data_IF_612807296117
#
_entry.id   IF_612807296117
#
_cell.length_a   1.000
_cell.length_b   1.000
_cell.length_c   1.000
_cell.angle_alpha   90.00
_cell.angle_beta   90.00
_cell.angle_gamma   90.00
#
_symmetry.space_group_name_H-M   'P 1'
#
loop_
_entity.id
_entity.type
_entity.pdbx_description
1 polymer ?
#
# COMPACT_ATOMS: atom_id res chain seq x y z
N UNK A 1 10.43 -12.92 -0.33
CA UNK A 1 9.87 -11.93 0.21
C UNK A 1 9.01 -12.91 1.17
N UNK A 2 8.59 -14.37 0.49
CA UNK A 2 8.05 -15.48 1.27
C UNK A 2 8.68 -15.53 2.94
N UNK A 3 10.39 -15.88 3.18
CA UNK A 3 10.49 -15.80 4.10
C UNK A 3 10.93 -14.54 4.87
N UNK A 4 10.10 -13.35 4.36
CA UNK A 4 10.10 -12.42 5.35
C UNK A 4 8.59 -11.46 5.38
N UNK A 5 7.83 -11.52 5.06
CA UNK A 5 6.50 -11.03 4.93
C UNK A 5 5.46 -12.12 5.69
N UNK A 6 4.05 -12.06 5.64
CA UNK A 6 3.13 -12.61 5.88
C UNK A 6 2.25 -13.36 4.79
N UNK A 7 2.03 -14.20 4.92
CA UNK A 7 1.04 -15.51 4.90
C UNK A 7 0.43 -14.79 3.33
N UNK A 8 0.15 -13.38 3.02
CA UNK A 8 -1.00 -13.16 2.32
C UNK A 8 -0.09 -12.00 1.39
N UNK A 9 1.38 -12.10 1.46
CA UNK A 9 2.40 -11.24 1.07
C UNK A 9 2.22 -9.78 1.04
N UNK A 10 2.26 -9.52 1.96
CA UNK A 10 1.46 -7.84 1.94
C UNK A 10 3.06 -6.80 2.81
N UNK A 11 3.47 -6.24 1.49
CA UNK A 11 4.43 -5.62 1.83
C UNK A 11 4.92 -4.20 1.18
N UNK A 12 4.06 -4.03 2.76
CA UNK A 12 3.01 -2.47 3.16
C UNK A 12 3.21 -2.16 4.83
N UNK A 13 3.41 -1.10 5.48
CA UNK A 13 3.21 -1.27 6.41
C UNK A 13 1.80 -1.90 7.60
N UNK A 14 1.65 -2.94 8.13
CA UNK A 14 0.73 -3.88 9.13
C UNK A 14 0.01 -2.46 10.29
N UNK A 15 -0.96 -2.86 10.90
CA UNK A 15 -1.82 -2.38 12.23
C UNK A 15 -2.07 -2.90 13.14
N UNK A 16 -1.09 -2.74 14.13
CA UNK A 16 -0.81 -3.33 15.44
C UNK A 16 -1.89 -2.71 16.31
N UNK A 17 -2.19 -1.58 16.12
CA UNK A 17 -2.82 -0.97 17.27
C UNK A 17 -4.17 -1.70 17.80
N UNK A 18 -4.72 -2.72 17.31
CA UNK A 18 -6.18 -3.56 17.65
C UNK A 18 -5.24 -4.77 18.58
N UNK A 19 -3.80 -4.59 18.82
CA UNK A 19 -3.50 -5.69 19.85
C UNK A 19 -3.28 -6.55 19.01
N UNK A 20 -2.97 -7.10 17.61
CA UNK A 20 -2.59 -7.91 16.98
C UNK A 20 -1.07 -8.14 17.71
N UNK A 21 -0.79 -10.05 17.45
CA UNK A 21 0.02 -10.53 18.37
C UNK A 21 1.18 -10.99 16.97
N UNK A 22 0.23 -11.14 16.51
CA UNK A 22 1.37 -11.47 14.72
C UNK A 22 1.60 -10.54 13.98
N UNK A 23 2.51 -10.85 13.04
CA UNK A 23 2.66 -10.01 11.63
C UNK A 23 0.91 -10.52 10.39
N UNK A 24 1.15 -11.59 11.08
CA UNK A 24 -0.58 -12.23 9.81
C UNK A 24 -1.86 -11.54 10.21
N UNK A 25 -2.03 -11.37 11.36
CA UNK A 25 -2.80 -10.63 12.59
C UNK A 25 -2.45 -8.89 12.28
N UNK A 26 -1.69 -8.87 11.92
CA UNK A 26 -1.74 -7.13 12.07
C UNK A 26 -1.58 -6.19 10.82
N UNK A 27 -1.50 -7.59 9.68
CA UNK A 27 -1.93 -7.41 8.19
C UNK A 27 -3.20 -7.33 7.83
N UNK A 28 -3.78 -8.43 8.36
CA UNK A 28 -5.08 -8.67 8.32
C UNK A 28 -5.87 -7.25 8.66
N UNK A 29 -5.78 -6.92 10.14
CA UNK A 29 -6.09 -5.60 10.72
C UNK A 29 -6.26 -4.29 9.66
N UNK A 30 -4.82 -4.34 9.24
CA UNK A 30 -4.46 -3.31 8.41
C UNK A 30 -5.66 -3.41 6.89
N UNK A 31 -5.60 -4.88 6.49
CA UNK A 31 -6.52 -4.99 5.63
C UNK A 31 -8.06 -4.82 5.35
N UNK A 32 -8.61 -4.84 6.98
CA UNK A 32 -10.00 -4.87 7.19
C UNK A 32 -10.38 -3.12 7.72
N UNK A 33 -9.20 -2.69 8.21
CA UNK A 33 -9.32 -0.94 8.28
C UNK A 33 -9.32 0.02 7.06
N UNK A 34 -8.72 -0.85 6.03
CA UNK A 34 -8.72 -0.47 4.50
C UNK A 34 -10.30 -0.38 4.10
N UNK A 35 -10.59 -1.69 4.32
CA UNK A 35 -12.23 -2.00 3.82
C UNK A 35 -13.13 -1.45 4.47
N UNK A 36 -13.04 -1.24 5.99
CA UNK A 36 -14.18 -0.37 6.45
C UNK A 36 -13.65 1.39 6.15
N UNK A 37 -12.84 1.59 6.38
CA UNK A 37 -12.40 3.07 5.83
C UNK A 37 -13.07 3.51 4.41
N UNK A 38 -12.40 2.64 3.77
CA UNK A 38 -13.63 3.08 2.35
C UNK A 38 -15.54 2.99 2.23
N UNK A 39 -15.70 2.10 3.34
CA UNK A 39 -17.39 1.72 3.75
C UNK A 39 -17.49 0.72 3.10
N UNK A 40 -16.79 -0.26 2.52
CA UNK A 40 -17.03 -1.21 1.57
C UNK A 40 -18.43 -2.51 2.58
N UNK A 41 -19.37 -2.43 1.78
CA UNK A 41 -20.53 -3.34 2.23
C UNK A 41 -21.37 -4.74 1.93
N UNK A 42 -20.78 -5.74 3.02
CA UNK A 42 -20.98 -7.28 2.16
C UNK A 42 -22.66 -7.36 1.90
N UNK A 43 -23.87 -6.53 2.13
CA UNK A 43 -24.95 -6.27 1.19
C UNK A 43 -24.73 -5.75 -0.19
N UNK A 44 -23.79 -5.40 -0.45
CA UNK A 44 -23.81 -4.24 -1.64
C UNK A 44 -22.11 -4.91 -2.82
N UNK A 45 -22.84 -5.40 -3.88
CA UNK A 45 -21.99 -5.46 -5.55
C UNK A 45 -21.14 -4.40 -5.40
N UNK A 46 -19.96 -4.15 -5.10
CA UNK A 46 -19.21 -3.13 -5.53
C UNK A 46 -17.89 -3.59 -6.13
N UNK A 47 -17.54 -2.75 -6.69
CA UNK A 47 -16.52 -2.73 -7.68
C UNK A 47 -15.24 -2.09 -7.56
N UNK A 48 -13.84 -2.21 -6.55
CA UNK A 48 -12.95 -1.88 -6.44
C UNK A 48 -11.47 -1.87 -7.24
N UNK A 49 -11.21 -0.36 -7.37
CA UNK A 49 -9.60 -0.49 -7.99
C UNK A 49 -8.66 -1.05 -6.83
N UNK A 50 -7.61 -1.32 -7.09
CA UNK A 50 -6.00 -1.78 -6.26
C UNK A 50 -4.86 -0.69 -7.06
N UNK A 51 -4.92 0.04 -7.20
CA UNK A 51 -3.48 0.79 -7.81
C UNK A 51 -2.12 0.44 -7.13
N UNK A 52 -1.36 -0.22 -7.40
CA UNK A 52 -0.15 -0.99 -7.38
C UNK A 52 -0.52 -2.38 -6.45
N UNK A 53 -1.96 -3.08 -6.73
CA UNK A 53 -2.02 -4.30 -6.24
C UNK A 53 -1.21 -5.12 -5.62
N UNK A 54 0.29 -5.20 -5.98
CA UNK A 54 1.05 -6.04 -5.25
C UNK A 54 0.94 -7.24 -5.68
N UNK A 55 0.91 -8.51 -5.46
CA UNK A 55 0.54 -9.91 -5.26
C UNK A 55 -0.78 -10.09 -4.98
N UNK A 56 -1.99 -8.76 -5.01
CA UNK A 56 -3.32 -9.10 -4.76
C UNK A 56 -4.12 -9.22 -3.12
N UNK A 57 -2.57 -8.98 -2.32
CA UNK A 57 -3.27 -8.98 -0.83
C UNK A 57 -4.67 -8.70 -0.61
N UNK A 58 -4.59 -6.97 -1.18
CA UNK A 58 -6.12 -6.73 -0.49
C UNK A 58 -7.30 -7.23 -1.43
N UNK A 59 -6.73 -6.95 -2.86
CA UNK A 59 -7.84 -7.97 -3.72
C UNK A 59 -8.67 -9.25 -3.11
N UNK A 60 -8.07 -9.58 -2.68
CA UNK A 60 -8.16 -11.28 -1.79
C UNK A 60 -8.68 -11.36 -0.73
N UNK A 61 -8.00 -9.89 0.10
CA UNK A 61 -9.44 -9.58 1.25
C UNK A 61 -10.45 -9.35 1.03
N UNK A 62 -10.90 -8.04 0.30
CA UNK A 62 -12.00 -7.64 0.04
C UNK A 62 -12.92 -8.40 -0.30
N UNK A 63 -12.01 -9.11 -1.75
CA UNK A 63 -12.78 -10.21 -2.06
C UNK A 63 -13.76 -11.02 -1.54
N UNK A 64 -12.77 -12.01 -0.64
CA UNK A 64 -13.01 -13.26 0.36
C UNK A 64 -14.16 -12.80 1.80
N UNK A 65 -13.69 -11.38 2.22
CA UNK A 65 -14.57 -10.36 3.06
C UNK A 65 -15.83 -9.90 2.97
N UNK A 66 -15.89 -9.17 1.91
CA UNK A 66 -17.10 -8.26 1.63
C UNK A 66 -17.62 -8.46 0.21
N UNK A 67 -17.33 -9.82 -0.72
CA UNK A 67 -17.96 -10.31 -1.90
C UNK A 67 -17.62 -9.04 -3.11
N UNK A 68 -16.79 -8.15 -3.21
CA UNK A 68 -16.28 -6.92 -3.61
C UNK A 68 -15.65 -7.48 -5.02
N UNK A 69 -15.90 -7.27 -5.87
CA UNK A 69 -15.18 -6.99 -7.37
C UNK A 69 -13.83 -6.34 -7.01
N UNK A 70 -12.74 -6.87 -6.72
CA UNK A 70 -11.66 -6.26 -7.07
C UNK A 70 -10.78 -6.56 -8.68
N UNK A 71 -10.08 -5.01 -9.34
CA UNK A 71 -9.09 -4.67 -9.82
C UNK A 71 -8.05 -4.77 -9.60
N UNK A 72 -6.66 -5.15 -9.23
CA UNK A 72 -5.74 -4.74 -9.25
C UNK A 72 -5.23 -4.65 -10.17
N UNK A 73 -4.03 -3.57 -10.34
CA UNK A 73 -3.67 -2.83 -11.00
C UNK A 73 -1.94 -3.17 -10.49
N UNK A 74 -1.31 -3.52 -11.50
CA UNK A 74 0.56 -3.41 -11.20
C UNK A 74 1.25 -3.68 -12.57
N UNK A 75 2.51 -2.91 -12.27
CA UNK A 75 3.34 -2.67 -13.60
C UNK A 75 4.67 -3.67 -13.59
N UNK A 76 4.49 -4.61 -12.51
CA UNK A 76 5.34 -6.23 -12.00
C UNK A 76 5.09 -7.28 -13.02
N UNK A 77 5.76 -7.84 -13.55
CA UNK A 77 4.75 -8.69 -14.26
C UNK A 77 5.37 -10.09 -13.24
N UNK A 78 5.75 -9.90 -12.59
CA UNK A 78 6.03 -11.12 -11.63
C UNK A 78 5.12 -10.97 -10.30
N UNK A 79 5.21 -9.71 -10.47
CA UNK A 79 3.71 -9.73 -9.07
C UNK A 79 2.37 -10.04 -10.09
N UNK A 80 1.88 -9.88 -11.14
CA UNK A 80 0.46 -10.25 -11.47
C UNK A 80 0.85 -11.98 -12.01
N UNK A 81 2.15 -12.91 -12.21
CA UNK A 81 2.13 -14.40 -12.60
C UNK A 81 1.49 -14.67 -11.04
N UNK A 82 2.91 -14.46 -10.28
CA UNK A 82 2.07 -14.95 -8.71
C UNK A 82 1.10 -14.19 -8.34
N UNK A 83 0.42 -12.95 -8.10
CA UNK A 83 -0.44 -12.98 -7.92
C UNK A 83 -1.73 -13.30 -8.35
N UNK A 84 -2.05 -13.92 -9.72
CA UNK A 84 -2.69 -14.58 -9.98
C UNK A 84 -2.69 -15.94 -10.09
N UNK A 85 -1.87 -16.52 -9.51
CA UNK A 85 -1.73 -18.08 -8.47
C UNK A 85 -2.71 -17.74 -7.34
N UNK A 86 -1.90 -16.73 -6.44
CA UNK A 86 -2.43 -16.63 -5.14
C UNK A 86 -4.11 -16.95 -5.10
N UNK A 87 -4.79 -15.69 -6.19
CA UNK A 87 -6.01 -15.66 -6.10
C UNK A 87 -6.55 -16.76 -7.35
N UNK A 88 -6.22 -17.82 -7.67
CA UNK A 88 -6.50 -18.48 -8.23
C UNK A 88 -8.04 -19.32 -7.59
N UNK A 89 -9.34 -19.00 -8.14
CA UNK A 89 -10.29 -20.10 -7.44
C UNK A 89 -10.84 -18.94 -7.04
N UNK A 90 -10.81 -17.23 -6.62
CA UNK A 90 -11.54 -16.24 -6.44
C UNK A 90 -12.08 -15.40 -7.42
N UNK A 91 -13.52 -15.82 -7.60
CA UNK A 91 -14.44 -15.48 -9.00
C UNK A 91 -14.13 -13.67 -9.03
N UNK A 92 -13.78 -13.08 -7.93
CA UNK A 92 -13.94 -11.35 -7.97
C UNK A 92 -13.16 -10.76 -7.94
N UNK A 93 -11.64 -11.47 -7.67
CA UNK A 93 -10.38 -10.84 -8.58
C UNK A 93 -9.66 -10.75 -9.74
N UNK A 94 -9.59 -9.90 -9.93
CA UNK A 94 -8.64 -9.77 -11.13
C UNK A 94 -7.10 -9.23 -10.76
N UNK A 95 -6.27 -9.60 -11.71
CA UNK A 95 -4.88 -8.94 -11.33
C UNK A 95 -4.27 -8.27 -13.04
N UNK A 96 -4.16 -7.65 -12.88
CA UNK A 96 -3.77 -7.13 -14.69
C UNK A 96 -1.94 -6.08 -14.41
N UNK A 97 -1.44 -6.85 -15.45
CA UNK A 97 -0.05 -5.83 -15.82
C UNK A 97 -0.41 -4.78 -16.70
N UNK A 98 -0.94 -3.30 -16.19
CA UNK A 98 -1.75 -2.35 -15.93
C UNK A 98 -1.17 -0.84 -15.75
N UNK A 99 -0.43 -0.04 -16.41
CA UNK A 99 -0.29 1.61 -15.83
C UNK A 99 -1.45 1.99 -15.37
N UNK A 100 -1.50 2.62 -14.27
CA UNK A 100 -2.93 3.67 -13.47
C UNK A 100 -3.09 4.55 -15.44
N UNK A 101 -2.43 5.02 -15.38
CA UNK A 101 -2.37 5.79 -17.07
C UNK A 101 -3.54 5.69 -17.67
N UNK A 102 -3.13 4.11 -18.46
CA UNK A 102 -3.42 3.33 -19.36
C UNK A 102 -5.54 2.70 -19.11
N UNK A 103 -5.94 3.47 -17.59
CA UNK A 103 -7.28 3.06 -17.47
C UNK A 103 -8.11 3.23 -18.68
N UNK A 104 -9.02 2.45 -19.21
CA UNK A 104 -10.01 2.97 -19.89
C UNK A 104 -11.04 3.88 -19.34
N UNK A 105 -11.40 5.07 -20.66
CA UNK A 105 -12.21 6.49 -20.03
C UNK A 105 -13.37 5.68 -19.45
N UNK A 106 -13.77 4.75 -19.63
CA UNK A 106 -15.31 4.60 -18.71
C UNK A 106 -15.40 3.39 -17.60
N UNK A 107 -13.96 3.28 -17.88
CA UNK A 107 -13.55 2.52 -16.38
C UNK A 107 -14.44 2.87 -14.63
N UNK A 108 -15.23 2.69 -14.30
CA UNK A 108 -15.56 4.03 -13.22
C UNK A 108 -15.52 2.69 -11.68
N UNK A 109 -15.48 3.24 -10.87
CA UNK A 109 -14.88 2.20 -9.78
C UNK A 109 -15.95 2.66 -8.30
N UNK A 110 -16.47 1.79 -7.62
CA UNK A 110 -17.30 2.21 -6.51
C UNK A 110 -15.95 3.41 -5.72
N UNK A 111 -15.17 2.64 -5.55
CA UNK A 111 -14.20 2.82 -4.15
C UNK A 111 -12.51 2.75 -5.00
N UNK A 112 -12.01 3.42 -4.36
CA UNK A 112 -10.03 3.35 -5.28
C UNK A 112 -9.45 2.84 -3.63
N UNK A 113 -8.00 2.29 -4.10
CA UNK A 113 -7.17 2.24 -2.76
C UNK A 113 -6.21 2.34 -3.82
N UNK A 114 -4.83 2.44 -2.63
CA UNK A 114 -3.59 2.81 -3.44
C UNK A 114 -2.53 2.30 -1.92
N UNK A 115 -2.31 1.55 -2.16
CA UNK A 115 -1.81 0.68 -0.72
C UNK A 115 0.20 0.41 -0.53
N UNK A 116 0.72 1.52 -0.38
CA UNK A 116 2.44 1.75 -0.73
C UNK A 116 2.92 1.64 -2.04
N UNK A 117 2.31 2.71 -3.34
CA UNK A 117 2.60 2.98 -4.58
C UNK A 117 2.84 4.20 -4.61
N UNK A 118 2.63 5.32 -4.25
CA UNK A 118 2.66 6.45 -4.39
C UNK A 118 3.88 7.14 -4.23
N UNK A 119 4.45 6.52 -3.45
CA UNK A 119 5.80 6.53 -3.30
C UNK A 119 6.93 6.67 -4.91
N UNK A 120 6.41 5.92 -5.35
CA UNK A 120 7.02 5.64 -7.21
C UNK A 120 6.33 6.28 -8.20
N UNK A 121 5.42 7.32 -8.08
CA UNK A 121 4.67 8.08 -8.52
C UNK A 121 5.49 9.88 -9.14
N UNK A 122 6.46 9.78 -8.09
CA UNK A 122 7.31 10.85 -7.95
C UNK A 122 6.53 12.44 -8.41
N UNK A 123 7.16 13.21 -7.77
CA UNK A 123 6.50 14.61 -7.52
C UNK A 123 6.06 15.28 -8.45
N UNK A 124 6.62 15.41 -10.11
CA UNK A 124 5.88 15.94 -11.08
C UNK A 124 4.70 15.26 -11.42
N UNK A 125 4.21 14.41 -10.80
CA UNK A 125 3.29 13.61 -11.55
C UNK A 125 1.99 13.46 -10.32
N UNK A 126 2.08 13.73 -9.33
CA UNK A 126 0.86 13.55 -8.12
C UNK A 126 0.14 14.56 -8.32
N UNK A 127 -0.33 15.49 -8.91
CA UNK A 127 -1.49 16.18 -9.58
C UNK A 127 -2.05 15.47 -10.78
N UNK A 128 -1.43 14.59 -11.48
CA UNK A 128 -2.03 14.09 -12.87
C UNK A 128 -2.66 12.65 -12.26
N UNK A 129 -1.51 12.04 -11.32
CA UNK A 129 -2.37 10.83 -10.60
C UNK A 129 -3.19 11.13 -9.77
N UNK A 130 -3.93 12.31 -8.94
CA UNK A 130 -5.25 12.39 -8.34
C UNK A 130 -6.09 12.91 -9.39
N UNK A 131 -5.82 13.29 -10.81
CA UNK A 131 -6.95 13.43 -11.63
C UNK A 131 -7.72 12.51 -12.38
N UNK A 132 -6.69 11.34 -12.33
CA UNK A 132 -6.70 9.90 -13.12
C UNK A 132 -7.67 9.46 -11.84
N UNK A 133 -7.37 9.02 -10.46
CA UNK A 133 -8.33 8.27 -9.57
C UNK A 133 -9.52 8.86 -9.19
N UNK A 134 -9.58 10.72 -9.82
CA UNK A 134 -10.79 11.45 -9.57
C UNK A 134 -12.02 10.77 -11.20
N UNK A 135 -10.99 10.63 -12.36
CA UNK A 135 -12.09 10.18 -13.41
C UNK A 135 -12.53 9.01 -13.49
N UNK A 136 -11.72 8.19 -12.54
CA UNK A 136 -12.08 6.97 -12.45
C UNK A 136 -13.40 6.16 -10.77
N UNK A 137 -13.34 7.55 -10.09
CA UNK A 137 -14.08 6.94 -9.11
C UNK A 137 -15.68 7.50 -9.13
N UNK A 138 -16.49 6.95 -8.78
CA UNK A 138 -17.70 7.32 -8.91
C UNK A 138 -18.24 8.59 -7.78
N UNK A 139 -19.32 8.75 -7.99
CA UNK A 139 -19.55 9.70 -7.48
C UNK A 139 -20.31 9.11 -5.97
N UNK A 140 -20.07 9.67 -4.74
CA UNK A 140 -20.09 8.97 -3.87
C UNK A 140 -19.32 8.29 -3.41
N UNK A 141 -18.16 7.44 -4.62
CA UNK A 141 -17.22 6.95 -4.02
C UNK A 141 -16.45 7.71 -3.06
N UNK A 142 -15.10 6.56 -2.17
CA UNK A 142 -13.66 6.82 -1.80
C UNK A 142 -12.90 6.34 -1.89
N UNK A 143 -11.69 6.94 -2.21
CA UNK A 143 -10.47 6.97 -2.05
C UNK A 143 -9.39 6.74 -0.91
N UNK A 144 -8.81 5.82 -0.59
CA UNK A 144 -7.75 5.35 0.21
C UNK A 144 -6.51 5.53 -0.38
N UNK A 145 -5.70 6.38 0.30
CA UNK A 145 -3.94 6.68 -0.09
C UNK A 145 -3.17 6.06 0.92
N UNK A 146 -2.85 4.82 0.96
CA UNK A 146 -1.71 4.88 1.86
C UNK A 146 -0.58 4.70 1.29
N UNK A 147 0.08 5.53 1.92
CA UNK A 147 1.69 6.49 1.57
C UNK A 147 2.66 6.18 2.61
N UNK A 148 3.95 5.95 2.54
CA UNK A 148 5.34 6.57 3.96
C UNK A 148 5.21 8.06 2.96
N UNK A 149 5.55 9.05 3.95
CA UNK A 149 5.94 10.18 3.73
C UNK A 149 6.95 10.46 5.05
N UNK A 150 7.02 12.05 4.19
CA UNK A 150 8.49 12.77 4.71
C UNK A 150 7.62 14.00 5.39
N UNK A 151 8.32 14.37 6.88
CA UNK A 151 7.94 15.29 7.19
C UNK A 151 8.26 16.85 6.71
N UNK A 152 8.75 16.72 5.53
CA UNK A 152 9.55 17.89 4.49
C UNK A 152 9.72 17.78 3.62
N UNK A 153 9.37 18.31 2.64
CA UNK A 153 9.04 17.90 1.01
C UNK A 153 10.26 18.31 0.58
N UNK A 154 10.60 16.86 -0.36
CA UNK A 154 11.79 16.44 -0.83
C UNK A 154 11.03 16.24 -2.42
N UNK A 155 12.47 15.97 -3.56
CA UNK A 155 12.24 15.85 -4.64
C UNK A 155 13.36 14.45 -4.99
N UNK A 156 13.54 13.73 -4.03
CA UNK A 156 14.20 12.38 -4.01
C UNK A 156 14.46 12.24 -2.81
N UNK A 157 14.89 10.74 -2.78
CA UNK A 157 14.99 9.59 -1.67
C UNK A 157 16.40 9.68 -1.66
N UNK A 158 16.53 8.85 0.07
CA UNK A 158 18.19 8.90 0.45
C UNK A 158 18.81 7.75 -0.72
N UNK A 159 20.48 8.30 -1.30
CA UNK A 159 20.71 7.63 -2.46
C UNK A 159 21.18 6.14 -2.52
N UNK A 160 21.52 5.80 -0.74
CA UNK A 160 21.59 4.49 -0.59
C UNK A 160 19.92 3.66 -0.96
N UNK A 161 19.71 4.19 -0.23
CA UNK A 161 17.84 3.22 -0.18
C UNK A 161 17.47 3.51 -1.92
N UNK A 162 17.68 4.51 -2.73
CA UNK A 162 17.73 4.65 -4.10
C UNK A 162 18.20 3.76 -4.97
N UNK A 163 19.34 3.96 -4.71
CA UNK A 163 20.23 2.60 -5.28
C UNK A 163 20.13 1.13 -5.34
N UNK A 164 19.72 0.80 -3.99
CA UNK A 164 19.58 -0.27 -4.04
C UNK A 164 18.18 -1.17 -3.70
N UNK A 165 17.53 -0.28 -3.29
CA UNK A 165 15.93 -0.74 -2.44
C UNK A 165 14.58 -0.13 -3.62
N UNK A 166 14.47 0.78 -3.45
CA UNK A 166 13.33 1.55 -4.31
C UNK A 166 14.25 2.53 -5.39
N UNK A 167 14.61 2.32 -6.49
CA UNK A 167 15.16 3.41 -7.42
C UNK A 167 13.72 4.07 -7.50
N UNK A 168 14.22 5.50 -8.04
CA UNK A 168 13.43 6.26 -8.44
C UNK A 168 12.14 6.49 -7.51
N UNK A 169 12.31 6.43 -6.24
CA UNK A 169 11.05 7.02 -4.53
C UNK A 169 11.49 7.79 -4.78
N UNK A 170 10.52 7.95 -3.99
CA UNK A 170 10.36 9.81 -3.11
C UNK A 170 8.91 9.51 -2.25
N UNK A 171 9.56 9.88 -1.10
CA UNK A 171 8.17 9.87 0.03
C UNK A 171 7.56 11.31 -0.13
N UNK A 172 6.47 11.60 -0.77
CA UNK A 172 5.53 13.21 -0.39
C UNK A 172 5.81 13.20 1.03
N UNK A 173 5.50 14.99 1.05
CA UNK A 173 5.04 15.58 2.30
C UNK A 173 3.93 15.59 2.05
N UNK A 174 3.17 15.97 3.90
CA UNK A 174 1.82 16.37 4.01
C UNK A 174 1.64 17.71 2.84
N UNK A 175 2.23 19.06 2.89
CA UNK A 175 2.46 20.02 1.84
C UNK A 175 2.03 19.24 0.24
N UNK A 176 2.65 18.37 0.03
CA UNK A 176 3.01 18.22 -1.50
C UNK A 176 2.03 17.01 -2.03
N UNK A 177 1.14 16.25 -0.79
CA UNK A 177 0.09 15.99 -1.02
C UNK A 177 -1.04 16.90 -0.89
N UNK A 178 -1.14 17.51 -0.32
CA UNK A 178 -2.47 19.06 -0.07
C UNK A 178 -2.26 19.46 -1.20
N UNK A 179 -1.16 20.02 -1.64
CA UNK A 179 -1.35 21.20 -3.11
C UNK A 179 -1.55 20.30 -4.19
N UNK A 180 -1.20 18.53 -3.92
CA UNK A 180 -1.52 17.94 -5.35
C UNK A 180 -3.26 17.44 -5.71
N UNK A 181 -3.73 17.71 -4.26
CA UNK A 181 -5.19 17.19 -4.39
C UNK A 181 -6.34 18.35 -4.18
N UNK A 182 -5.27 19.78 -4.03
CA UNK A 182 -6.35 21.09 -4.17
C UNK A 182 -7.49 21.20 -5.50
N UNK A 183 -8.36 21.60 -4.98
CA UNK A 183 -9.51 21.48 -6.40
C UNK A 183 -9.79 20.33 -6.43
N UNK A 184 -9.47 19.44 -6.80
CA UNK A 184 -9.51 17.54 -7.06
C UNK A 184 -10.51 16.77 -6.11
N UNK A 185 -9.86 16.64 -4.68
CA UNK A 185 -10.64 15.77 -4.28
C UNK A 185 -10.68 17.23 -2.47
N UNK A 186 -11.59 16.37 -1.45
CA UNK A 186 -11.70 16.73 -0.37
C UNK A 186 -11.16 15.76 0.47
N UNK A 187 -10.24 15.89 1.51
CA UNK A 187 -9.71 15.55 2.60
C UNK A 187 -10.94 14.79 3.78
N UNK A 188 -10.93 13.57 3.76
CA UNK A 188 -12.44 13.49 4.63
C UNK A 188 -11.65 12.71 6.03
N UNK A 189 -10.07 12.13 6.34
CA UNK A 189 -9.35 11.75 7.06
C UNK A 189 -7.95 11.35 6.66
N UNK A 190 -7.28 11.42 8.19
CA UNK A 190 -6.25 11.44 8.05
C UNK A 190 -5.56 10.67 9.21
N UNK A 191 -5.19 9.44 9.11
CA UNK A 191 -4.43 8.47 10.26
C UNK A 191 -3.36 8.46 10.01
N UNK A 192 -2.31 8.39 11.25
CA UNK A 192 -1.01 8.41 10.77
C UNK A 192 -0.47 7.29 11.90
N UNK A 193 0.12 6.04 10.74
CA UNK A 193 0.51 4.87 11.45
C UNK A 193 1.64 4.33 11.96
N UNK A 194 2.54 5.38 11.74
CA UNK A 194 3.60 5.49 11.72
C UNK A 194 4.49 4.50 12.74
N UNK A 195 3.91 4.74 13.83
CA UNK A 195 5.35 4.00 14.80
C UNK A 195 4.92 2.41 14.61
N UNK A 196 3.77 2.00 14.01
CA UNK A 196 3.36 0.62 13.03
C UNK A 196 4.04 0.30 12.63
N UNK A 197 4.64 1.10 11.74
CA UNK A 197 5.77 0.63 10.72
C UNK A 197 7.13 -0.01 11.41
N UNK A 198 7.54 0.62 12.36
CA UNK A 198 8.62 -0.14 13.61
C UNK A 198 8.66 -1.52 13.43
N UNK A 199 7.28 -1.45 14.35
CA UNK A 199 6.95 -2.66 14.89
C UNK A 199 6.77 -4.14 13.44
N UNK A 200 6.57 -3.32 12.16
CA UNK A 200 6.79 -4.47 11.23
C UNK A 200 7.68 -4.81 10.50
N UNK A 201 8.43 -3.84 10.44
CA UNK A 201 9.97 -3.91 9.64
C UNK A 201 10.72 -4.49 10.60
N UNK A 202 10.58 -4.28 12.51
CA UNK A 202 10.84 -5.10 12.80
C UNK A 202 11.10 -6.46 12.32
N UNK A 203 9.46 -7.34 12.66
CA UNK A 203 8.89 -8.39 12.31
C UNK A 203 9.42 -9.02 10.99
N UNK A 204 9.75 -8.14 10.08
CA UNK A 204 10.65 -8.77 9.12
C UNK A 204 11.73 -9.03 8.97
N UNK A 205 12.58 -8.06 10.06
CA UNK A 205 13.99 -7.93 9.88
C UNK A 205 14.13 -9.63 10.69
N UNK A 206 13.16 -10.00 11.75
CA UNK A 206 13.48 -11.03 12.72
C UNK A 206 13.35 -12.65 11.76
N UNK A 207 12.00 -12.25 11.01
CA UNK A 207 11.27 -13.34 10.41
C UNK A 207 12.75 -14.01 9.02
N UNK A 208 13.10 -12.81 8.14
CA UNK A 208 14.24 -13.27 7.14
C UNK A 208 15.76 -13.81 8.20
N UNK A 209 16.02 -13.15 9.61
CA UNK A 209 17.19 -13.37 10.62
C UNK A 209 16.41 -14.76 10.42
N UNK A 210 16.12 -15.31 11.15
CA UNK A 210 15.64 -16.67 11.46
C UNK A 210 15.75 -17.40 10.33
N UNK A 211 15.47 -16.90 9.40
CA UNK A 211 15.26 -18.18 7.68
C UNK A 211 16.40 -18.22 7.11
N UNK A 212 17.47 -17.44 7.61
CA UNK A 212 18.73 -16.95 7.04
C UNK A 212 19.43 -18.13 6.37
N UNK A 213 19.60 -19.24 7.12
CA UNK A 213 20.14 -20.66 7.21
C UNK A 213 19.91 -21.10 5.42
N UNK A 214 17.96 -21.57 5.68
CA UNK A 214 17.32 -21.95 4.57
C UNK A 214 17.39 -21.10 3.37
N UNK A 215 17.72 -19.32 3.54
CA UNK A 215 17.47 -19.12 2.01
C UNK A 215 18.79 -19.03 1.51
N UNK A 216 19.92 -18.69 2.21
CA UNK A 216 21.84 -19.08 2.10
C UNK A 216 21.89 -20.07 1.12
N UNK A 217 21.13 -21.57 1.88
CA UNK A 217 20.73 -23.11 0.89
C UNK A 217 20.32 -23.04 -0.54
N UNK A 218 19.63 -21.96 -0.56
CA UNK A 218 19.14 -21.68 -2.17
C UNK A 218 19.71 -21.34 -3.22
N UNK A 219 21.53 -20.52 -2.98
CA UNK A 219 22.46 -20.31 -3.56
C UNK A 219 23.05 -18.65 -3.76
N UNK A 220 23.98 -19.03 -4.58
CA UNK A 220 24.87 -17.65 -4.42
C UNK A 220 24.46 -16.32 -3.87
N UNK A 221 23.10 -16.19 -4.59
CA UNK A 221 22.31 -14.68 -4.45
C UNK A 221 22.30 -14.36 -3.23
N UNK A 222 21.95 -15.31 -2.10
CA UNK A 222 21.70 -15.01 -0.62
C UNK A 222 22.67 -15.05 0.01
N UNK A 223 24.31 -14.30 -0.70
CA UNK A 223 25.46 -14.52 0.43
C UNK A 223 25.37 -13.07 1.34
N UNK A 224 26.71 -13.40 2.09
CA UNK A 224 26.88 -12.65 3.22
C UNK A 224 26.31 -11.06 2.81
N UNK A 225 26.75 -10.56 1.61
CA UNK A 225 26.47 -9.00 1.02
C UNK A 225 25.00 -8.75 1.58
N UNK A 226 24.22 -9.95 0.06
CA UNK A 226 23.07 -9.48 0.62
C UNK A 226 22.12 -9.41 1.46
N UNK A 227 22.69 -10.44 2.82
CA UNK A 227 22.18 -10.06 4.04
C UNK A 227 22.21 -8.92 4.86
N UNK A 228 23.58 -8.13 4.86
CA UNK A 228 23.90 -6.97 5.56
C UNK A 228 23.22 -5.67 4.70
N UNK A 229 23.08 -6.07 3.24
CA UNK A 229 22.29 -5.05 2.92
C UNK A 229 21.02 -5.23 2.80
N UNK A 230 20.01 -6.14 3.15
CA UNK A 230 19.33 -6.32 3.99
C UNK A 230 18.42 -5.41 4.83
N UNK A 231 19.83 -6.37 5.64
CA UNK A 231 19.58 -6.28 7.70
C UNK A 231 19.44 -4.22 7.56
N UNK A 232 20.58 -3.85 6.68
CA UNK A 232 21.04 -2.49 6.74
C UNK A 232 19.32 -1.83 6.11
N UNK A 233 18.92 -2.29 5.30
CA UNK A 233 17.63 -1.44 5.14
C UNK A 233 16.84 -1.94 6.25
N UNK A 234 16.20 -2.70 6.56
CA UNK A 234 15.13 -3.34 7.25
C UNK A 234 15.23 -1.87 8.85
N UNK A 235 16.33 -2.53 9.55
CA UNK A 235 16.78 -1.93 10.45
C UNK A 235 16.70 -0.03 10.81
N UNK A 236 17.83 0.19 9.51
CA UNK A 236 17.75 1.90 9.25
C UNK A 236 16.02 2.28 8.84
N UNK A 237 15.53 1.88 8.39
CA UNK A 237 14.23 2.01 8.31
C UNK A 237 13.23 2.19 9.18
N UNK A 238 13.53 0.82 10.00
CA UNK A 238 12.94 0.76 11.35
C UNK A 238 13.01 1.73 12.25
N UNK A 239 14.47 2.15 12.38
CA UNK A 239 14.95 3.37 13.42
C UNK A 239 14.58 4.94 13.03
N UNK A 240 14.32 4.85 11.20
CA UNK A 240 13.61 5.69 11.00
C UNK A 240 11.77 6.05 11.19
N UNK A 241 11.64 5.34 11.58
CA UNK A 241 10.18 5.16 11.83
C UNK A 241 9.90 5.47 13.30
N UNK A 242 10.93 4.98 13.90
CA UNK A 242 10.95 5.28 15.50
C UNK A 242 11.26 6.66 15.94
N UNK A 243 12.35 6.81 15.15
CA UNK A 243 12.52 8.39 15.73
C UNK A 243 11.68 9.36 15.01
N UNK A 244 10.49 9.20 14.59
CA UNK A 244 9.64 9.95 13.58
C UNK A 244 10.22 10.65 12.26
N UNK A 245 11.22 10.45 11.76
CA UNK A 245 11.77 10.95 11.04
C UNK A 245 11.10 11.14 9.85
N UNK A 246 10.72 9.59 9.23
CA UNK A 246 9.54 9.58 8.50
C UNK A 246 8.06 9.13 8.98
N UNK A 247 6.60 9.57 8.28
CA UNK A 247 5.61 8.64 8.56
C UNK A 247 5.33 7.76 7.40
N UNK A 248 3.96 7.47 7.96
CA UNK A 248 2.85 6.25 7.00
C UNK A 248 1.67 6.69 7.46
N UNK A 249 0.91 7.47 6.49
CA UNK A 249 -0.19 7.43 6.21
C UNK A 249 -1.45 7.02 5.69
N UNK A 250 -2.74 6.79 6.57
CA UNK A 250 -3.38 6.23 5.37
C UNK A 250 -4.70 7.49 5.18
N UNK A 251 -5.00 8.51 4.17
CA UNK A 251 -5.90 9.50 3.46
C UNK A 251 -6.70 8.86 2.97
N UNK A 252 -8.01 9.29 3.45
CA UNK A 252 -9.14 8.90 2.64
C UNK A 252 -9.56 10.54 2.26
N UNK A 253 -10.15 10.30 0.85
CA UNK A 253 -9.94 11.52 -0.22
C UNK A 253 -12.13 11.57 -0.78
N UNK A 254 -12.98 12.31 -0.29
CA UNK A 254 -14.14 12.23 -1.80
C UNK A 254 -14.28 13.18 -2.99
N UNK A 255 -14.98 12.81 -3.46
CA UNK A 255 -15.07 14.08 -4.82
C UNK A 255 -15.17 15.73 -3.96
N UNK A 256 -16.72 15.16 -3.67
CA UNK A 256 -17.42 16.41 -3.51
C UNK A 256 -18.33 16.48 -2.08
N UNK A 257 -17.24 15.43 -0.99
CA UNK A 257 -17.73 15.67 0.43
C UNK A 257 -18.65 14.45 0.78
N UNK A 258 -18.49 13.93 1.86
CA UNK A 258 -19.44 12.72 2.46
C UNK A 258 -20.60 12.89 3.03
N UNK A 259 -21.95 13.38 2.89
CA UNK A 259 -22.99 14.10 3.55
C UNK A 259 -23.08 13.29 4.13
N UNK A 260 -23.19 14.87 5.72
CA UNK A 260 -23.65 14.65 6.59
C UNK A 260 -21.85 14.41 7.32
N UNK A 261 -20.36 14.38 6.46
CA UNK A 261 -19.26 14.31 7.13
C UNK A 261 -18.82 12.81 7.04
N UNK A 262 -17.77 12.33 6.82
CA UNK A 262 -17.11 11.16 6.93
C UNK A 262 -16.62 10.69 8.57
N UNK A 263 -17.04 9.73 9.29
CA UNK A 263 -16.56 9.40 10.38
C UNK A 263 -15.77 8.66 10.44
N UNK A 264 -14.42 9.11 11.01
CA UNK A 264 -13.11 8.46 11.08
C UNK A 264 -13.07 7.60 11.99
N UNK A 265 -12.77 6.19 11.48
CA UNK A 265 -12.53 4.84 11.62
C UNK A 265 -11.08 4.36 12.32
N UNK A 266 -10.54 3.81 12.66
CA UNK A 266 -9.32 3.69 13.94
C UNK A 266 -9.48 2.22 13.95
#
# INVERSE_FOLDING_TARGET
YEAMLDKRLTYTCAYWDLGAKTLDEAQEDKLELTCRKIGLNKEKEENVLDIGGGWGSFAKYAAQNYGTRVKAITVSKEQVELGKELTNGIPNVEIRLQDYRDLGKNEMFDHIVSLGMFEHVGVKNYKEYFKVVRNHLKDGGLFLLHTIGNNESQSSTDPWISKYIFPNSVLPSQKQIAESVEGIFIEEDSHNLSTNYDKTLMTWYNNIHNSWDKLNAKGEKYNKKFKRMWEYYLLSCAGSFRARRIQVWQKVFSKNGVLGGYKSIR
#
